data_IF_551167895436
#
_entry.id   IF_551167895436
#
_cell.length_a   1.000
_cell.length_b   1.000
_cell.length_c   1.000
_cell.angle_alpha   90.00
_cell.angle_beta   90.00
_cell.angle_gamma   90.00
#
_symmetry.space_group_name_H-M   'P 1'
#
loop_
_entity.id
_entity.type
_entity.pdbx_description
1 polymer ?
#
# COMPACT_ATOMS: atom_id res chain seq x y z
N UNK A 1 -15.90 6.34 1.25
CA UNK A 1 -16.48 7.47 0.65
C UNK A 1 -15.48 8.40 1.38
N UNK A 2 -15.33 9.95 0.83
CA UNK A 2 -14.57 10.86 2.06
C UNK A 2 -14.65 11.07 3.22
N UNK A 3 -13.99 11.27 4.29
CA UNK A 3 -14.24 10.84 5.74
C UNK A 3 -14.42 9.65 5.93
N UNK A 4 -14.12 8.56 5.44
CA UNK A 4 -14.90 7.19 5.82
C UNK A 4 -13.20 6.47 6.13
N UNK A 5 -13.31 6.26 7.96
CA UNK A 5 -12.32 5.34 8.41
C UNK A 5 -12.25 4.04 7.71
N UNK A 6 -11.68 2.83 7.76
CA UNK A 6 -11.48 1.69 7.61
C UNK A 6 -10.65 1.10 8.13
N UNK A 7 -10.40 0.39 9.22
CA UNK A 7 -9.72 -0.17 10.59
C UNK A 7 -9.70 -1.50 11.13
N UNK A 8 -8.54 -2.39 11.08
CA UNK A 8 -8.67 -4.04 11.47
C UNK A 8 -7.49 -4.14 11.86
N UNK A 9 -6.90 -4.83 12.59
CA UNK A 9 -5.85 -5.88 13.29
C UNK A 9 -5.62 -6.94 12.35
N UNK A 10 -6.00 -6.93 11.29
CA UNK A 10 -5.62 -8.24 10.02
C UNK A 10 -5.49 -7.65 8.95
N UNK A 11 -4.86 -8.53 7.96
CA UNK A 11 -4.94 -7.84 6.47
C UNK A 11 -6.08 -7.26 5.94
N UNK A 12 -5.74 -6.31 5.13
CA UNK A 12 -7.45 -5.88 4.14
C UNK A 12 -7.08 -5.57 2.51
N UNK A 13 -8.16 -6.36 2.05
CA UNK A 13 -8.18 -6.30 0.65
C UNK A 13 -9.33 -5.26 0.30
N UNK A 14 -9.40 -4.82 -0.67
CA UNK A 14 -10.12 -3.50 -0.88
C UNK A 14 -10.29 -3.75 -2.58
N UNK A 15 -11.08 -4.32 -3.03
CA UNK A 15 -11.55 -4.44 -4.29
C UNK A 15 -12.90 -2.38 -4.86
N UNK A 16 -11.51 -1.96 -5.31
CA UNK A 16 -12.03 -0.51 -5.81
C UNK A 16 -11.22 0.70 -5.36
N UNK A 17 -11.08 1.75 -5.10
CA UNK A 17 -10.40 3.29 -5.28
C UNK A 17 -10.65 3.50 -3.25
N UNK A 18 -9.28 3.56 -2.70
CA UNK A 18 -9.38 4.90 -1.73
C UNK A 18 -9.40 6.32 -2.08
N UNK A 19 -10.36 6.95 -1.75
CA UNK A 19 -10.63 8.15 -2.35
C UNK A 19 -9.88 9.08 -1.23
N UNK A 20 -9.56 10.33 -1.84
CA UNK A 20 -8.55 11.76 -1.02
C UNK A 20 -8.64 11.82 0.48
N UNK A 21 -10.28 11.61 0.52
CA UNK A 21 -10.71 11.85 1.83
C UNK A 21 -10.86 10.88 2.57
N UNK A 22 -10.65 9.48 2.48
CA UNK A 22 -10.40 8.33 3.32
C UNK A 22 -9.08 7.72 3.92
N UNK A 23 -9.45 6.98 5.05
CA UNK A 23 -8.42 6.42 5.65
C UNK A 23 -8.47 5.18 5.81
N UNK A 24 -7.70 4.41 5.51
CA UNK A 24 -7.56 2.69 5.70
C UNK A 24 -6.07 2.42 6.76
N UNK A 25 -6.53 1.67 7.88
CA UNK A 25 -5.51 1.09 8.75
C UNK A 25 -5.93 -0.45 8.64
N UNK A 26 -4.85 -0.99 8.86
CA UNK A 26 -4.28 -2.64 8.95
C UNK A 26 -3.51 -2.53 10.05
N UNK A 27 -3.39 -3.86 10.43
CA UNK A 27 -2.51 -4.23 11.82
C UNK A 27 -1.73 -5.54 10.71
N UNK A 28 -2.41 -5.66 9.48
CA UNK A 28 -1.73 -6.71 8.31
C UNK A 28 -0.89 -6.05 7.34
N UNK A 29 -0.98 -6.31 6.28
CA UNK A 29 -0.88 -5.59 4.76
C UNK A 29 -2.05 -4.94 4.23
N UNK A 30 -1.73 -3.95 3.41
CA UNK A 30 -2.93 -3.52 2.39
C UNK A 30 -3.03 -3.70 1.31
N UNK A 31 -3.76 -4.14 0.42
CA UNK A 31 -4.13 -4.92 -0.82
C UNK A 31 -5.57 -3.68 -1.34
N UNK A 32 -4.96 -3.18 -2.24
CA UNK A 32 -6.29 -2.33 -2.87
C UNK A 32 -5.97 -2.62 -4.36
N UNK A 33 -7.04 -3.15 -4.81
CA UNK A 33 -7.31 -3.46 -6.33
C UNK A 33 -7.82 -2.43 -6.90
N UNK A 34 -7.38 -0.96 -7.03
CA UNK A 34 -7.89 0.14 -7.47
C UNK A 34 -6.98 1.07 -7.10
N UNK A 35 -7.25 2.62 -7.28
CA UNK A 35 -6.62 3.79 -6.95
C UNK A 35 -6.02 4.20 -5.77
N UNK A 36 -5.37 3.99 -4.98
CA UNK A 36 -4.80 4.62 -3.47
C UNK A 36 -4.92 6.11 -3.67
N UNK A 37 -6.02 7.62 -3.42
CA UNK A 37 -5.80 8.54 -3.30
C UNK A 37 -5.56 9.23 -1.63
N UNK A 38 -6.21 8.45 -0.98
CA UNK A 38 -6.63 8.87 0.62
C UNK A 38 -5.32 8.53 1.17
N UNK A 39 -5.69 7.38 2.39
CA UNK A 39 -4.62 7.45 3.50
C UNK A 39 -4.44 6.02 3.57
N UNK A 40 -2.96 5.54 3.35
CA UNK A 40 -3.10 3.54 4.31
C UNK A 40 -2.12 3.94 5.12
N UNK A 41 -2.35 3.14 6.18
CA UNK A 41 -1.46 2.39 7.29
C UNK A 41 -1.50 1.09 7.30
N UNK A 42 -0.59 0.41 6.61
CA UNK A 42 -0.25 -1.03 7.25
C UNK A 42 0.69 -0.88 8.59
N UNK A 43 0.53 -2.34 8.93
CA UNK A 43 1.06 -2.79 10.22
C UNK A 43 1.20 -1.84 11.82
N UNK A 44 -0.27 -1.19 11.53
CA UNK A 44 -1.13 0.00 12.61
C UNK A 44 -0.55 0.00 13.73
N UNK A 45 -0.24 -1.52 14.63
CA UNK A 45 0.00 -1.60 15.68
C UNK A 45 1.90 -2.54 15.90
N UNK A 46 2.70 -2.67 14.72
CA UNK A 46 3.39 -2.69 15.18
C UNK A 46 4.75 -1.86 14.49
N UNK A 47 5.58 -1.06 15.68
CA UNK A 47 6.32 0.14 15.44
C UNK A 47 7.22 -0.14 14.55
N UNK A 48 7.76 -1.26 13.90
CA UNK A 48 8.99 -1.78 12.88
C UNK A 48 7.49 -1.75 11.88
N UNK A 49 6.47 -1.96 11.78
CA UNK A 49 5.95 -2.46 10.74
C UNK A 49 5.60 -3.99 10.32
N UNK A 50 7.00 -4.28 11.19
CA UNK A 50 6.75 -5.87 10.39
C UNK A 50 6.99 -6.17 9.19
N UNK A 51 7.98 -5.70 8.40
CA UNK A 51 7.55 -5.64 7.11
C UNK A 51 6.26 -5.92 6.17
N UNK A 52 5.47 -5.27 6.72
CA UNK A 52 4.19 -5.14 5.80
C UNK A 52 3.95 -4.45 4.79
N UNK A 53 2.91 -4.25 3.57
CA UNK A 53 3.32 -3.69 2.61
C UNK A 53 2.17 -3.43 2.27
N UNK A 54 2.01 -1.97 1.25
CA UNK A 54 0.94 -1.25 0.67
C UNK A 54 0.98 -1.60 -0.83
N UNK A 55 -0.17 -2.42 -1.04
CA UNK A 55 0.02 -2.65 -2.63
C UNK A 55 -0.97 -1.99 -3.62
N UNK A 56 -0.85 -0.83 -4.90
CA UNK A 56 -2.25 -0.81 -5.00
C UNK A 56 -1.76 -0.43 -6.78
N UNK A 57 -3.12 -0.72 -7.89
CA UNK A 57 -2.72 -0.98 -9.09
C UNK A 57 -2.64 0.79 -9.60
N UNK A 58 -3.12 1.37 -8.13
CA UNK A 58 -1.71 2.87 -8.77
C UNK A 58 -2.06 3.65 -7.49
N UNK A 59 -0.75 4.30 -7.17
CA UNK A 59 -0.64 5.09 -6.28
C UNK A 59 -0.08 6.19 -6.18
N UNK A 60 -1.52 7.16 -5.82
CA UNK A 60 -1.46 8.41 -5.26
C UNK A 60 -1.85 9.04 -4.43
N UNK A 61 -1.68 8.53 -3.04
CA UNK A 61 -1.50 8.76 -1.74
C UNK A 61 -1.77 10.28 -1.14
N UNK A 62 -2.00 10.39 -0.61
CA UNK A 62 -2.20 12.10 0.51
C UNK A 62 -0.89 11.42 1.57
N UNK A 63 -1.13 10.31 2.03
CA UNK A 63 -0.40 9.83 2.80
C UNK A 63 -0.12 8.42 2.78
N UNK A 64 1.06 8.03 2.85
CA UNK A 64 1.45 6.08 3.23
C UNK A 64 1.91 6.13 4.97
N UNK A 65 1.97 5.08 5.28
CA UNK A 65 2.33 4.76 6.79
C UNK A 65 2.48 3.30 6.28
N UNK A 66 3.73 2.61 7.06
CA UNK A 66 3.83 1.27 7.61
C UNK A 66 4.56 1.69 8.84
N UNK A 67 4.22 0.82 9.80
CA UNK A 67 4.76 0.77 11.51
C UNK A 67 4.05 2.76 11.68
N UNK A 68 5.72 2.88 12.23
CA UNK A 68 5.42 4.41 12.75
C UNK A 68 6.27 5.52 11.20
N UNK A 69 6.72 4.59 10.36
CA UNK A 69 7.45 5.14 9.51
C UNK A 69 6.38 5.65 8.33
N UNK A 70 6.42 7.00 7.91
CA UNK A 70 5.36 8.24 7.19
C UNK A 70 6.10 8.24 5.84
N UNK A 71 5.51 8.15 4.68
CA UNK A 71 5.73 9.05 3.54
C UNK A 71 4.80 9.80 2.87
N UNK A 72 4.90 11.23 2.28
CA UNK A 72 4.01 11.55 1.33
C UNK A 72 3.93 11.22 0.04
N UNK A 73 2.60 10.70 -0.86
CA UNK A 73 2.59 10.19 -1.56
C UNK A 73 3.05 11.39 -3.05
N UNK A 74 3.63 10.91 -4.21
CA UNK A 74 4.09 12.07 -5.32
C UNK A 74 2.66 12.16 -5.94
N UNK A 75 2.38 13.84 -6.42
CA UNK A 75 1.06 13.69 -6.95
C UNK A 75 0.86 13.52 -8.76
N UNK A 76 2.20 12.98 -8.54
CA UNK A 76 1.92 11.87 -10.14
C UNK A 76 2.27 10.25 -9.68
N UNK A 77 1.32 9.50 -10.06
CA UNK A 77 1.03 7.79 -9.92
C UNK A 77 1.79 7.24 -11.08
N UNK A 78 1.82 6.07 -10.53
CA UNK A 78 2.49 5.43 -12.15
C UNK A 78 1.18 4.95 -13.28
N UNK A 79 1.72 4.12 -14.03
CA UNK A 79 0.34 3.46 -15.07
C UNK A 79 0.75 2.19 -14.63
N UNK A 80 1.42 1.48 -13.73
CA UNK A 80 1.70 0.55 -13.03
C UNK A 80 1.65 0.49 -11.90
N UNK A 81 1.04 -1.47 -11.55
CA UNK A 81 0.65 -1.22 -10.11
C UNK A 81 1.84 -1.46 -9.19
N UNK A 82 2.05 -0.74 -8.17
CA UNK A 82 2.80 -0.59 -7.37
C UNK A 82 3.17 -0.83 -5.27
N UNK A 83 3.98 -1.12 -5.15
CA UNK A 83 4.01 -1.76 -3.92
C UNK A 83 4.81 -0.49 -2.83
N UNK A 84 4.42 -0.73 -1.83
CA UNK A 84 5.12 0.17 -1.16
C UNK A 84 5.70 -0.46 0.22
N UNK A 85 6.34 -0.53 0.99
CA UNK A 85 7.49 -1.49 1.74
C UNK A 85 8.42 -0.13 2.13
N UNK A 86 8.89 -1.04 3.86
CA UNK A 86 10.07 -0.58 4.25
C UNK A 86 11.34 -0.75 3.79
N UNK A 87 12.14 0.20 3.75
CA UNK A 87 13.86 0.12 3.01
C UNK A 87 14.42 1.04 4.07
N UNK A 88 15.14 0.22 4.66
CA UNK A 88 15.83 0.67 6.12
C UNK A 88 14.85 1.90 6.72
N UNK A 89 14.74 2.99 6.61
CA UNK A 89 14.48 4.39 7.55
C UNK A 89 13.49 4.52 6.75
N UNK A 90 13.13 4.47 5.42
CA UNK A 90 12.38 5.29 4.37
C UNK A 90 11.10 4.15 3.88
N UNK A 91 9.52 4.65 3.36
CA UNK A 91 9.15 4.35 2.47
C UNK A 91 9.22 4.14 1.14
N UNK A 92 9.46 3.17 0.67
CA UNK A 92 10.02 3.31 -1.00
C UNK A 92 8.67 2.29 -1.63
N UNK A 93 8.46 3.09 -2.47
CA UNK A 93 7.00 2.83 -3.72
C UNK A 93 8.00 2.31 -4.78
N UNK A 94 7.65 1.23 -5.35
CA UNK A 94 8.72 0.58 -6.74
C UNK A 94 7.28 -0.11 -7.46
N UNK A 95 7.46 -0.16 -8.94
CA UNK A 95 6.84 -1.19 -10.00
C UNK A 95 6.53 -2.64 -9.37
N UNK A 96 5.44 -3.11 -9.28
CA UNK A 96 5.12 -4.40 -8.64
C UNK A 96 5.54 -5.54 -10.01
N UNK A 97 6.73 -5.95 -10.14
CA UNK A 97 7.56 -6.99 -11.11
C UNK A 97 6.34 -8.50 -10.99
N UNK A 98 5.06 -8.39 -11.47
CA UNK A 98 5.37 -9.93 -11.32
C UNK A 98 5.68 -11.13 -12.05
N UNK A 99 6.34 -11.55 -11.01
CA UNK A 99 6.68 -13.03 -11.14
C UNK A 99 6.26 -13.87 -11.77
N UNK A 100 6.21 -14.44 -13.34
CA UNK A 100 5.33 -14.89 -13.75
C UNK A 100 5.07 -16.48 -13.28
N UNK A 101 4.22 -17.11 -12.42
CA UNK A 101 4.13 -18.32 -11.98
C UNK A 101 3.71 -19.16 -13.00
N UNK A 102 5.09 -19.96 -13.77
CA UNK A 102 4.83 -20.47 -14.63
C UNK A 102 5.95 -20.21 -15.85
N UNK A 103 6.73 -19.32 -15.46
CA UNK A 103 8.19 -19.85 -16.92
C UNK A 103 8.80 -20.40 -16.98
N UNK A 104 9.01 -21.37 -17.80
CA UNK A 104 9.46 -22.74 -18.29
C UNK A 104 11.25 -22.02 -18.06
N UNK A 105 11.63 -22.89 -17.46
CA UNK A 105 13.37 -23.00 -17.41
C UNK A 105 13.40 -23.32 -19.15
N UNK A 106 13.90 -22.81 -19.69
CA UNK A 106 14.44 -22.61 -20.73
C UNK A 106 15.66 -22.95 -20.63
N UNK A 107 16.33 -24.40 -20.99
CA UNK A 107 17.18 -24.92 -20.94
C UNK A 107 18.39 -24.55 -21.93
#
# INVERSE_FOLDING_TARGET
RSGQKIETEHSLIIFGDVNSGAEVVAGGDIIILGTLRGIAHAGAYDETGGGRVIFALTQQPTQLRIGTTISRGSPEGGSEPEIARIDGTSIVVEPYQSRAIGGRRRA
#
